data_IF_069901060983
#
_entry.id   IF_069901060983
#
_cell.length_a   1.000
_cell.length_b   1.000
_cell.length_c   1.000
_cell.angle_alpha   90.00
_cell.angle_beta   90.00
_cell.angle_gamma   90.00
#
_symmetry.space_group_name_H-M   'P 1'
#
loop_
_entity.id
_entity.type
_entity.pdbx_description
1 polymer ?
#
# COMPACT_ATOMS: atom_id res chain seq x y z
N UNK A 1 -3.57 23.39 67.03
CA UNK A 1 -2.63 23.52 66.02
C UNK A 1 -1.57 23.01 65.52
N UNK A 2 -0.96 22.67 63.90
CA UNK A 2 -0.15 21.55 63.37
C UNK A 2 -0.21 20.07 63.33
N UNK A 3 -1.32 20.07 61.96
CA UNK A 3 -0.54 19.05 61.18
C UNK A 3 -0.70 19.40 59.72
N UNK A 4 -0.67 20.66 59.27
CA UNK A 4 -1.15 20.89 58.11
C UNK A 4 0.41 21.03 57.14
N UNK A 5 1.64 20.86 57.71
CA UNK A 5 3.08 21.30 57.08
C UNK A 5 3.67 19.89 56.35
N UNK A 6 3.12 18.56 56.96
CA UNK A 6 3.58 17.15 56.74
C UNK A 6 3.47 16.79 55.10
N UNK A 7 2.30 17.28 54.56
CA UNK A 7 1.62 16.96 53.47
C UNK A 7 2.13 17.92 52.44
N UNK A 8 2.93 18.80 52.65
CA UNK A 8 3.06 19.46 51.71
C UNK A 8 4.45 19.12 50.88
N UNK A 9 5.30 18.55 51.96
CA UNK A 9 6.46 17.98 51.65
C UNK A 9 6.55 16.84 51.07
N UNK A 10 5.79 15.84 51.29
CA UNK A 10 5.48 14.77 50.38
C UNK A 10 4.89 14.80 49.01
N UNK A 11 3.98 15.72 48.84
CA UNK A 11 3.89 16.51 47.51
C UNK A 11 4.69 16.92 46.36
N UNK A 12 6.08 17.60 47.33
CA UNK A 12 7.22 18.01 46.40
C UNK A 12 8.43 16.60 46.02
N UNK A 13 8.25 15.26 46.55
CA UNK A 13 9.19 14.65 45.82
C UNK A 13 8.53 13.16 44.86
N UNK A 14 7.00 13.44 44.52
CA UNK A 14 6.80 13.02 43.51
C UNK A 14 7.02 13.30 41.91
N UNK A 15 7.85 14.22 41.52
CA UNK A 15 7.92 14.72 40.14
C UNK A 15 9.28 15.07 39.45
N UNK A 16 10.35 14.24 39.52
CA UNK A 16 11.69 13.96 39.26
C UNK A 16 11.66 13.31 38.08
N UNK A 17 10.77 12.94 37.41
CA UNK A 17 10.16 11.94 36.43
C UNK A 17 11.80 12.78 35.38
N UNK A 18 12.95 11.89 35.32
CA UNK A 18 13.84 12.52 34.06
C UNK A 18 13.30 12.61 32.76
N UNK A 19 13.18 13.75 32.32
CA UNK A 19 12.15 14.57 31.10
C UNK A 19 13.58 14.21 30.05
N UNK A 20 12.97 13.58 28.67
CA UNK A 20 14.14 13.06 27.71
C UNK A 20 14.92 14.19 27.72
N UNK A 21 16.30 13.94 27.50
CA UNK A 21 17.37 15.13 27.01
C UNK A 21 17.14 15.40 25.52
N UNK A 22 16.42 16.31 24.88
CA UNK A 22 16.68 16.17 23.12
C UNK A 22 17.54 17.69 23.18
N UNK A 23 18.75 17.27 22.92
CA UNK A 23 19.60 17.98 22.10
C UNK A 23 20.17 17.90 20.42
N UNK A 24 20.88 18.88 20.32
CA UNK A 24 21.36 18.81 18.42
C UNK A 24 22.67 17.69 18.76
N UNK A 25 23.28 17.37 17.71
CA UNK A 25 24.34 16.82 17.84
C UNK A 25 25.23 17.96 17.98
N UNK A 26 25.82 18.81 18.10
CA UNK A 26 26.25 20.15 18.26
C UNK A 26 26.48 20.14 19.70
N UNK A 27 24.97 20.68 20.38
CA UNK A 27 24.53 21.12 21.81
C UNK A 27 25.44 19.59 22.63
N UNK A 28 25.12 18.17 22.18
CA UNK A 28 25.78 17.48 22.96
C UNK A 28 26.99 16.94 22.90
N UNK A 29 27.54 17.27 21.49
CA UNK A 29 29.29 17.35 21.75
C UNK A 29 29.70 18.21 22.51
N UNK A 30 29.29 19.66 22.79
CA UNK A 30 29.80 20.79 23.92
C UNK A 30 29.60 20.73 25.30
N UNK A 31 28.22 19.62 25.49
CA UNK A 31 28.22 19.16 26.70
C UNK A 31 28.67 17.70 27.19
N UNK A 32 29.86 17.52 26.00
CA UNK A 32 30.45 15.92 26.55
C UNK A 32 29.70 14.99 26.30
N UNK A 33 28.65 14.96 25.50
CA UNK A 33 27.31 14.14 25.31
C UNK A 33 27.83 13.56 23.67
N UNK A 34 28.90 13.54 23.25
CA UNK A 34 29.05 13.12 21.85
C UNK A 34 28.13 11.68 21.22
N UNK A 35 28.03 11.46 20.14
CA UNK A 35 27.02 10.44 19.79
C UNK A 35 27.99 9.68 20.14
N UNK A 36 29.36 9.10 19.37
CA UNK A 36 30.44 8.11 19.82
C UNK A 36 30.44 7.93 21.42
N UNK A 37 29.92 8.72 22.48
CA UNK A 37 30.09 8.58 24.02
C UNK A 37 28.85 7.87 24.05
N UNK A 38 27.85 8.32 23.53
CA UNK A 38 26.37 7.71 24.24
C UNK A 38 26.10 6.43 23.58
N UNK A 39 26.77 5.91 22.38
CA UNK A 39 26.61 4.97 21.37
C UNK A 39 27.63 4.04 22.26
N UNK A 40 28.86 4.07 23.15
CA UNK A 40 29.13 3.34 23.83
C UNK A 40 28.52 2.99 24.99
N UNK A 41 27.75 4.17 25.60
CA UNK A 41 26.86 3.84 26.83
C UNK A 41 25.80 2.74 27.00
N UNK A 42 25.03 2.98 25.43
CA UNK A 42 23.61 2.24 25.29
C UNK A 42 24.06 1.20 24.37
N UNK A 43 25.20 1.04 23.40
CA UNK A 43 25.54 -0.13 23.07
C UNK A 43 26.71 -1.41 23.65
N UNK A 44 26.32 -1.98 24.96
CA UNK A 44 27.47 -2.57 24.95
C UNK A 44 28.25 -3.40 24.05
N UNK A 45 29.54 -4.03 23.78
CA UNK A 45 30.00 -4.53 22.94
C UNK A 45 29.75 -5.92 22.81
N UNK A 46 29.08 -6.78 21.83
CA UNK A 46 28.49 -8.15 20.93
C UNK A 46 27.21 -7.45 21.19
N UNK A 47 26.65 -6.52 21.40
CA UNK A 47 25.00 -6.42 20.93
C UNK A 47 24.72 -6.48 18.99
N UNK A 48 24.16 -8.03 18.26
CA UNK A 48 23.93 -8.20 17.43
C UNK A 48 23.13 -6.98 17.12
N UNK A 49 22.77 -6.52 15.47
CA UNK A 49 22.37 -6.00 14.79
C UNK A 49 20.68 -6.63 15.42
N UNK A 50 19.51 -6.59 16.20
CA UNK A 50 18.67 -6.73 16.42
C UNK A 50 17.77 -6.34 15.28
N UNK A 51 17.19 -7.59 14.35
CA UNK A 51 16.04 -7.58 13.16
C UNK A 51 15.50 -6.29 14.04
N UNK A 52 15.19 -5.80 13.16
CA UNK A 52 13.39 -4.63 13.34
C UNK A 52 12.32 -5.41 13.58
N UNK A 53 11.47 -6.17 13.94
CA UNK A 53 10.48 -7.11 14.47
C UNK A 53 9.76 -5.54 14.74
N UNK A 54 8.87 -4.67 13.76
CA UNK A 54 7.83 -3.78 14.63
C UNK A 54 7.33 -3.82 15.50
N UNK A 55 7.49 -3.90 16.94
CA UNK A 55 6.53 -3.61 17.88
C UNK A 55 5.63 -3.09 17.46
N UNK A 56 3.98 -3.35 17.68
CA UNK A 56 3.01 -2.34 17.55
C UNK A 56 3.00 -1.34 17.95
N UNK A 57 3.79 -0.98 19.53
CA UNK A 57 3.68 0.16 19.85
C UNK A 57 5.17 1.26 19.28
N UNK A 58 5.88 0.33 18.63
CA UNK A 58 6.63 1.31 18.16
C UNK A 58 6.08 2.15 16.28
N UNK A 59 5.51 1.28 16.25
CA UNK A 59 4.69 1.66 15.01
C UNK A 59 3.35 2.37 14.57
N UNK A 60 2.57 2.75 15.87
CA UNK A 60 1.88 3.76 16.82
C UNK A 60 2.57 5.06 17.14
N UNK A 61 4.03 4.72 17.84
CA UNK A 61 4.84 5.94 18.27
C UNK A 61 4.98 6.79 16.90
N UNK A 62 5.31 6.12 15.90
CA UNK A 62 6.03 6.48 14.19
C UNK A 62 4.88 7.23 13.65
N UNK A 63 3.77 6.47 13.78
CA UNK A 63 2.16 7.14 13.69
C UNK A 63 2.10 8.42 13.89
N UNK A 64 2.01 8.53 15.28
CA UNK A 64 1.65 9.92 16.09
C UNK A 64 2.94 10.73 16.00
N UNK A 65 4.04 10.47 16.10
CA UNK A 65 4.91 11.43 15.03
C UNK A 65 5.19 12.28 13.88
N UNK A 66 4.27 11.23 13.10
CA UNK A 66 4.37 12.14 11.52
C UNK A 66 3.30 12.75 11.56
N UNK A 67 1.98 12.18 12.44
CA UNK A 67 0.66 13.47 12.78
C UNK A 67 1.13 14.81 13.19
N UNK A 68 1.76 14.65 14.01
CA UNK A 68 2.18 15.77 14.67
C UNK A 68 3.63 16.76 13.91
N UNK A 69 4.47 15.76 13.24
CA UNK A 69 4.82 16.50 11.86
C UNK A 69 4.63 17.25 10.79
N UNK A 70 3.51 16.43 10.27
CA UNK A 70 2.26 17.48 9.55
C UNK A 70 1.53 18.27 10.08
N UNK A 71 1.31 18.05 11.45
CA UNK A 71 0.70 19.21 12.12
C UNK A 71 0.74 20.50 12.34
N UNK A 72 2.26 20.90 12.33
CA UNK A 72 3.44 22.05 12.76
C UNK A 72 3.75 22.41 11.07
N UNK A 73 4.46 21.41 10.35
CA UNK A 73 4.98 21.99 9.05
C UNK A 73 4.28 22.10 7.93
N UNK A 74 3.28 21.66 7.88
CA UNK A 74 2.31 21.14 7.02
C UNK A 74 3.06 20.19 6.27
N UNK A 75 2.02 20.73 4.54
CA UNK A 75 2.22 19.87 3.42
C UNK A 75 2.68 21.11 2.38
N UNK A 76 4.13 20.85 2.06
CA UNK A 76 5.12 21.57 1.22
C UNK A 76 6.07 20.92 0.09
N UNK A 77 6.17 21.94 -0.82
CA UNK A 77 7.17 21.04 -1.47
C UNK A 77 8.15 20.57 -1.90
N UNK A 78 8.79 21.40 -0.89
CA UNK A 78 9.87 21.10 -0.15
C UNK A 78 10.29 20.80 1.63
N UNK A 79 10.28 19.79 1.99
CA UNK A 79 10.02 19.73 3.62
C UNK A 79 11.65 19.27 3.74
N UNK A 80 11.98 19.89 4.80
CA UNK A 80 13.08 19.80 5.98
C UNK A 80 13.56 18.24 6.39
N UNK A 81 14.29 17.70 6.80
CA UNK A 81 14.49 16.50 7.02
C UNK A 81 15.21 16.36 8.44
N UNK A 82 14.44 15.30 9.31
CA UNK A 82 15.37 15.11 10.52
C UNK A 82 16.08 13.63 10.60
N UNK A 83 17.11 14.28 10.85
CA UNK A 83 17.95 12.57 11.29
C UNK A 83 18.00 12.94 12.86
N UNK A 84 17.89 11.88 13.63
CA UNK A 84 17.40 11.66 14.87
C UNK A 84 17.99 10.52 15.75
N UNK A 85 18.66 10.16 16.60
CA UNK A 85 18.79 9.17 17.76
C UNK A 85 18.37 9.02 19.17
N UNK A 86 17.17 7.93 19.02
CA UNK A 86 16.69 7.81 20.34
C UNK A 86 17.73 6.84 21.72
N UNK A 87 18.04 7.38 22.36
CA UNK A 87 18.82 6.64 23.99
C UNK A 87 17.72 6.11 24.59
N UNK A 88 17.72 4.73 25.09
CA UNK A 88 16.95 3.94 25.82
C UNK A 88 17.50 3.18 26.62
N UNK A 89 17.37 3.75 28.50
CA UNK A 89 18.11 2.75 29.48
C UNK A 89 17.69 1.26 29.35
N UNK A 90 18.00 0.51 30.49
CA UNK A 90 17.96 -0.55 30.98
C UNK A 90 16.42 -0.78 31.21
N UNK A 91 15.76 0.86 32.22
CA UNK A 91 14.08 0.38 32.03
C UNK A 91 13.27 0.48 31.15
N UNK A 92 13.64 1.06 30.53
CA UNK A 92 12.85 0.66 28.64
C UNK A 92 12.31 2.38 28.50
N UNK A 93 13.58 3.83 29.23
CA UNK A 93 12.93 4.64 29.93
C UNK A 93 14.36 5.44 28.27
N UNK A 94 13.60 6.35 27.35
CA UNK A 94 14.34 7.26 27.25
C UNK A 94 15.08 8.69 27.77
N UNK A 95 16.21 8.39 27.63
CA UNK A 95 17.21 9.55 28.31
C UNK A 95 18.16 10.10 27.65
N UNK A 96 17.81 10.29 26.16
CA UNK A 96 18.64 11.74 25.26
C UNK A 96 17.50 11.22 24.04
N UNK A 97 17.87 12.22 23.23
CA UNK A 97 17.23 11.95 21.67
C UNK A 97 18.29 13.26 21.29
N UNK A 98 19.63 12.38 20.04
CA UNK A 98 19.87 13.45 19.30
C UNK A 98 19.72 14.30 17.83
N UNK A 99 19.42 15.29 17.28
CA UNK A 99 18.63 15.38 16.02
C UNK A 99 19.66 16.42 15.42
N UNK A 100 19.37 16.44 13.98
CA UNK A 100 19.78 17.55 13.54
C UNK A 100 18.92 17.25 12.13
N UNK A 101 18.47 18.62 12.16
CA UNK A 101 17.60 19.19 11.03
C UNK A 101 18.55 19.52 9.69
N UNK A 102 18.42 19.11 8.37
CA UNK A 102 18.53 18.96 7.35
C UNK A 102 17.74 20.06 6.12
N UNK A 103 18.27 20.96 5.54
CA UNK A 103 17.31 21.72 5.00
C UNK A 103 17.07 23.15 5.43
N UNK A 104 16.12 23.90 5.07
CA UNK A 104 15.81 25.43 5.34
C UNK A 104 14.14 24.84 5.91
N UNK A 105 14.48 24.77 7.61
CA UNK A 105 13.32 24.76 8.44
C UNK A 105 13.19 26.21 8.77
N UNK A 106 11.70 26.76 9.23
CA UNK A 106 11.60 27.92 10.31
C UNK A 106 11.92 27.66 11.47
N UNK A 107 12.89 28.26 12.15
CA UNK A 107 13.24 27.66 13.75
C UNK A 107 12.26 28.03 14.91
N UNK A 108 11.03 28.74 14.63
CA UNK A 108 9.40 28.38 15.29
C UNK A 108 9.25 27.53 15.52
N UNK A 109 8.98 26.84 14.15
CA UNK A 109 8.43 25.69 13.77
C UNK A 109 9.40 24.22 13.89
N UNK A 110 10.08 24.05 13.78
CA UNK A 110 11.49 23.51 14.55
C UNK A 110 11.22 23.73 16.38
N UNK A 111 11.39 24.67 17.33
CA UNK A 111 11.06 24.86 18.69
C UNK A 111 10.02 24.37 18.72
N UNK A 112 8.77 24.44 17.90
CA UNK A 112 7.33 23.99 18.06
C UNK A 112 7.36 22.73 18.66
N UNK A 113 8.06 22.12 17.44
CA UNK A 113 8.28 20.46 16.65
C UNK A 113 9.07 19.54 17.83
N UNK A 114 9.74 20.19 18.50
CA UNK A 114 10.98 19.63 19.33
C UNK A 114 10.37 19.97 20.68
N UNK A 115 9.53 20.86 21.11
CA UNK A 115 8.82 20.56 22.55
C UNK A 115 7.70 20.25 22.31
N UNK A 116 6.70 19.73 21.47
CA UNK A 116 5.86 18.63 21.15
C UNK A 116 6.30 16.71 21.40
N UNK A 117 7.39 17.02 20.48
CA UNK A 117 8.12 15.46 20.74
C UNK A 117 8.57 15.22 21.82
N UNK A 118 9.14 16.16 22.50
CA UNK A 118 9.85 16.20 24.22
C UNK A 118 8.49 15.27 24.54
N UNK A 119 7.05 16.01 24.41
CA UNK A 119 5.93 15.56 25.26
C UNK A 119 5.25 14.68 25.04
N UNK A 120 5.37 13.97 23.43
CA UNK A 120 5.27 12.91 23.18
C UNK A 120 6.27 11.61 23.58
N UNK A 121 7.23 11.83 23.30
CA UNK A 121 8.66 10.81 24.13
C UNK A 121 8.04 10.33 25.49
N UNK A 122 8.06 11.29 26.49
CA UNK A 122 8.08 11.12 27.45
C UNK A 122 6.43 10.51 28.11
N UNK A 123 5.39 10.21 27.27
CA UNK A 123 4.12 9.72 27.78
C UNK A 123 4.04 8.73 26.67
N UNK A 124 4.87 8.09 26.06
CA UNK A 124 4.72 7.08 25.11
C UNK A 124 5.48 6.16 25.88
N UNK A 125 5.13 4.86 26.69
CA UNK A 125 5.88 3.62 26.64
C UNK A 125 6.17 2.88 25.74
N UNK A 126 6.92 2.61 24.76
CA UNK A 126 7.46 1.72 24.34
C UNK A 126 8.04 0.00 24.80
N UNK A 127 7.51 -0.84 24.03
CA UNK A 127 7.72 -2.23 24.68
C UNK A 127 9.30 -2.41 25.08
N UNK A 128 9.38 -2.81 26.00
CA UNK A 128 10.80 -3.49 26.90
C UNK A 128 11.37 -4.66 26.71
N UNK A 129 12.42 -4.97 25.91
CA UNK A 129 13.02 -5.87 26.60
C UNK A 129 14.02 -5.48 27.76
N UNK A 130 14.19 -6.22 28.95
CA UNK A 130 14.83 -5.75 29.83
C UNK A 130 16.68 -6.15 30.12
N UNK A 131 16.83 -6.75 29.02
CA UNK A 131 18.53 -7.12 28.91
C UNK A 131 19.49 -5.84 28.56
N UNK A 132 19.12 -5.31 27.91
CA UNK A 132 19.99 -3.84 27.56
C UNK A 132 19.86 -2.49 27.35
N UNK A 133 20.34 -1.85 27.71
CA UNK A 133 19.95 -0.40 26.70
C UNK A 133 19.80 -0.31 25.21
N UNK A 134 19.51 0.62 24.81
CA UNK A 134 19.14 0.69 23.29
C UNK A 134 19.34 2.00 22.42
N UNK A 135 20.18 1.95 21.39
CA UNK A 135 20.12 3.04 20.67
C UNK A 135 19.29 2.66 19.13
N UNK A 136 18.43 3.64 19.17
CA UNK A 136 17.82 3.30 17.43
C UNK A 136 18.10 5.04 16.64
N UNK A 137 18.57 4.71 15.59
CA UNK A 137 18.49 5.53 14.49
C UNK A 137 17.63 5.75 13.18
N UNK A 138 17.00 6.94 13.06
CA UNK A 138 15.59 7.34 12.46
C UNK A 138 16.11 8.52 11.56
N UNK A 139 15.50 8.33 10.20
CA UNK A 139 15.20 9.50 9.21
C UNK A 139 13.79 10.04 9.42
N UNK A 140 13.55 11.07 9.53
CA UNK A 140 11.96 11.37 9.21
C UNK A 140 12.40 12.57 8.35
N UNK A 141 11.42 12.85 6.92
CA UNK A 141 11.13 13.87 6.60
C UNK A 141 10.07 15.18 7.71
N UNK A 142 9.69 16.37 8.07
CA UNK A 142 9.24 17.12 8.82
C UNK A 142 8.03 17.80 8.00
N UNK A 143 6.66 17.30 8.17
CA UNK A 143 5.67 16.95 6.85
C UNK A 143 5.10 16.44 5.92
N UNK A 144 4.72 16.99 5.13
CA UNK A 144 4.56 15.70 3.89
C UNK A 144 5.20 16.09 2.81
N UNK A 145 6.00 15.48 2.33
CA UNK A 145 6.96 15.69 1.01
C UNK A 145 5.42 15.18 -0.18
N UNK A 146 5.02 16.76 -0.93
CA UNK A 146 3.87 16.44 -2.31
C UNK A 146 4.64 15.78 -3.72
N UNK A 147 4.21 15.10 -3.92
CA UNK A 147 4.59 14.10 -5.22
C UNK A 147 3.86 15.56 -6.09
N UNK A 148 4.61 16.38 -7.20
CA UNK A 148 4.56 17.14 -7.81
C UNK A 148 5.08 17.04 -9.09
N UNK A 149 4.58 16.78 -10.70
CA UNK A 149 5.36 17.02 -11.77
C UNK A 149 5.77 18.38 -11.86
N UNK A 150 7.18 18.26 -12.41
CA UNK A 150 8.01 19.27 -12.83
C UNK A 150 7.61 19.58 -14.19
N UNK A 151 7.81 20.73 -14.31
CA UNK A 151 7.42 21.79 -15.59
C UNK A 151 6.72 23.03 -15.82
N UNK A 152 6.45 23.74 -16.72
CA UNK A 152 6.18 25.09 -16.82
C UNK A 152 4.69 25.50 -17.00
N UNK A 153 3.69 23.71 -17.37
CA UNK A 153 2.54 24.28 -17.53
C UNK A 153 1.99 23.41 -16.21
N UNK A 154 2.54 23.61 -15.11
CA UNK A 154 2.21 22.75 -13.79
C UNK A 154 2.14 23.40 -12.75
N UNK A 155 0.43 23.99 -12.29
CA UNK A 155 0.29 24.57 -11.23
C UNK A 155 0.35 23.63 -10.35
N UNK A 156 0.51 24.18 -8.89
CA UNK A 156 0.84 23.53 -7.83
C UNK A 156 0.25 24.03 -6.53
N UNK A 157 0.14 25.35 -6.36
CA UNK A 157 -0.60 25.57 -5.35
C UNK A 157 -1.64 26.61 -5.43
N UNK A 158 -2.43 27.39 -4.70
CA UNK A 158 -3.38 27.70 -5.05
C UNK A 158 -3.58 29.22 -5.40
N UNK A 159 -2.34 29.76 -4.98
CA UNK A 159 -1.70 31.63 -4.90
C UNK A 159 -1.48 31.50 -6.42
N UNK A 160 -0.30 30.09 -6.72
CA UNK A 160 0.22 30.23 -8.40
C UNK A 160 -1.15 29.98 -9.42
N UNK A 161 -2.35 29.26 -9.22
CA UNK A 161 -3.30 29.27 -9.39
C UNK A 161 -4.18 30.58 -9.93
N UNK A 162 -4.49 31.14 -9.09
CA UNK A 162 -4.71 32.19 -8.67
C UNK A 162 -4.48 33.52 -9.97
N UNK A 163 -2.83 33.91 -8.86
CA UNK A 163 -1.46 34.52 -10.08
C UNK A 163 -1.62 34.64 -11.65
N UNK A 164 -1.64 33.06 -11.66
CA UNK A 164 -1.21 33.06 -13.39
C UNK A 164 -1.41 33.76 -14.19
N UNK A 165 -0.96 34.52 -15.15
CA UNK A 165 -1.73 35.44 -16.51
C UNK A 165 -2.04 34.69 -17.79
N UNK A 166 -1.16 33.13 -17.81
CA UNK A 166 -1.45 32.28 -18.85
C UNK A 166 -2.04 31.12 -18.47
N UNK A 167 -3.75 30.79 -17.96
CA UNK A 167 -3.94 29.70 -17.81
C UNK A 167 -4.21 28.59 -19.26
N UNK A 168 -4.31 29.37 -20.10
CA UNK A 168 -4.36 28.57 -21.03
C UNK A 168 -3.03 27.54 -21.74
N UNK A 169 -2.23 27.91 -21.25
CA UNK A 169 -0.81 26.80 -20.62
C UNK A 169 -0.79 25.92 -19.94
N UNK A 170 -1.24 25.68 -19.11
CA UNK A 170 -1.80 24.88 -17.97
C UNK A 170 -1.77 23.14 -18.75
N UNK A 171 -1.24 22.78 -18.34
CA UNK A 171 -1.93 21.20 -18.55
C UNK A 171 -2.12 20.44 -17.12
N UNK A 172 -1.37 20.31 -16.25
CA UNK A 172 -1.24 19.79 -15.01
C UNK A 172 -1.92 21.19 -13.97
N UNK A 173 -2.91 20.18 -13.15
CA UNK A 173 -3.23 21.28 -11.80
C UNK A 173 -2.86 20.54 -10.34
N UNK A 174 -1.98 20.42 -9.89
CA UNK A 174 -1.72 19.62 -8.83
C UNK A 174 -1.81 20.25 -7.30
N UNK A 175 -3.19 19.85 -7.04
CA UNK A 175 -3.54 20.81 -5.98
C UNK A 175 -3.74 20.24 -4.78
N UNK A 176 -2.68 18.87 -4.87
CA UNK A 176 -2.81 17.50 -3.72
C UNK A 176 -2.42 18.07 -2.70
N UNK A 177 -2.86 17.15 -1.51
CA UNK A 177 -2.27 17.60 0.03
C UNK A 177 -2.09 18.81 0.46
N UNK A 178 -3.29 19.87 0.52
CA UNK A 178 -3.42 21.16 0.89
C UNK A 178 -4.61 21.07 1.78
N UNK A 179 -5.16 20.40 2.29
CA UNK A 179 -6.16 19.88 3.46
C UNK A 179 -7.41 21.03 2.90
N UNK A 180 -7.56 21.03 1.15
CA UNK A 180 -8.72 21.25 0.90
C UNK A 180 -10.39 20.75 1.41
N UNK A 181 -11.09 21.10 1.39
CA UNK A 181 -12.14 20.97 1.78
C UNK A 181 -13.66 20.69 1.04
N UNK A 182 -13.44 21.56 0.07
CA UNK A 182 -14.00 21.81 -1.65
C UNK A 182 -13.21 21.74 -2.68
N UNK A 183 -13.89 21.44 -4.02
CA UNK A 183 -13.05 21.67 -5.14
C UNK A 183 -12.95 23.08 -5.47
N UNK A 184 -11.95 24.01 -5.67
CA UNK A 184 -11.88 25.68 -5.66
C UNK A 184 -12.37 25.97 -7.33
N UNK A 185 -13.00 26.99 -7.31
CA UNK A 185 -13.56 27.34 -8.70
C UNK A 185 -12.44 27.87 -9.60
N UNK A 186 -11.21 27.89 -8.54
CA UNK A 186 -9.75 28.47 -10.15
C UNK A 186 -9.43 27.67 -11.03
N UNK A 187 -9.58 26.30 -10.29
CA UNK A 187 -9.64 25.40 -11.75
C UNK A 187 -10.46 25.21 -13.15
N UNK A 188 -11.27 25.94 -13.08
CA UNK A 188 -11.80 26.16 -14.49
C UNK A 188 -11.73 27.22 -15.12
N UNK A 189 -10.11 28.00 -14.86
CA UNK A 189 -9.90 28.87 -15.31
C UNK A 189 -8.60 28.49 -16.68
N UNK A 190 -8.45 26.86 -16.27
CA UNK A 190 -7.57 26.06 -17.03
C UNK A 190 -7.91 25.57 -18.25
N UNK A 191 -8.43 25.77 -19.09
CA UNK A 191 -9.40 25.08 -20.06
C UNK A 191 -8.52 23.84 -20.81
N UNK A 192 -7.17 24.21 -21.51
CA UNK A 192 -6.03 23.10 -21.54
C UNK A 192 -5.89 21.87 -20.74
N UNK A 193 -6.23 21.95 -19.61
CA UNK A 193 -6.03 21.40 -18.48
C UNK A 193 -6.49 19.57 -18.97
N UNK A 194 -5.21 18.89 -18.89
CA UNK A 194 -5.60 17.16 -19.11
C UNK A 194 -5.43 16.69 -18.07
N UNK A 195 -5.03 17.28 -16.87
CA UNK A 195 -4.71 16.34 -15.53
C UNK A 195 -4.93 17.20 -14.03
N UNK A 196 -5.57 16.61 -13.31
CA UNK A 196 -6.32 17.42 -12.27
C UNK A 196 -6.27 16.32 -11.07
N UNK A 197 -5.08 16.83 -10.01
CA UNK A 197 -4.98 16.55 -8.65
C UNK A 197 -5.32 16.67 -7.85
N UNK A 198 -5.98 16.14 -7.06
CA UNK A 198 -6.61 16.60 -5.43
C UNK A 198 -7.20 15.84 -4.95
N UNK A 199 -5.67 14.89 -5.07
CA UNK A 199 -5.32 13.31 -3.61
C UNK A 199 -4.73 14.16 -2.26
N UNK A 200 -5.07 13.63 -1.04
CA UNK A 200 -5.04 13.52 -0.28
C UNK A 200 -5.07 14.99 0.65
N UNK A 201 -6.71 15.64 0.44
CA UNK A 201 -7.50 16.13 1.02
C UNK A 201 -8.24 15.55 1.74
N UNK A 202 -9.57 17.04 2.00
CA UNK A 202 -10.17 16.54 3.27
C UNK A 202 -11.96 16.88 2.49
N UNK A 203 -11.80 16.06 1.43
CA UNK A 203 -12.93 16.37 0.51
C UNK A 203 -13.72 15.64 0.93
N UNK A 204 -15.26 15.74 1.42
CA UNK A 204 -16.25 15.14 1.33
C UNK A 204 -17.71 15.10 0.03
N UNK A 205 -17.25 16.08 -0.64
CA UNK A 205 -18.04 16.02 -1.50
C UNK A 205 -16.63 16.87 -2.91
N UNK A 206 -17.10 16.27 -4.33
CA UNK A 206 -16.56 16.99 -5.50
C UNK A 206 -17.46 16.64 -6.49
N UNK A 207 -17.75 18.03 -6.73
CA UNK A 207 -18.32 18.91 -7.79
C UNK A 207 -17.60 19.11 -8.45
N UNK A 208 -16.85 18.47 -9.77
CA UNK A 208 -16.15 18.97 -11.11
C UNK A 208 -17.08 18.84 -12.37
N UNK A 209 -17.64 20.19 -12.88
CA UNK A 209 -18.07 20.41 -14.19
C UNK A 209 -17.20 19.93 -14.86
N UNK A 210 -17.01 18.95 -15.63
CA UNK A 210 -16.41 18.50 -17.01
C UNK A 210 -16.45 19.39 -18.15
N UNK A 211 -18.00 19.53 -18.32
CA UNK A 211 -17.82 20.12 -19.85
C UNK A 211 -17.36 22.09 -19.71
N UNK A 212 -16.77 22.23 -18.91
CA UNK A 212 -16.25 23.32 -18.49
C UNK A 212 -14.46 22.91 -18.69
N UNK A 213 -14.08 21.91 -18.71
CA UNK A 213 -12.61 21.49 -18.54
C UNK A 213 -12.70 20.55 -19.38
N UNK A 214 -12.52 20.41 -20.90
CA UNK A 214 -13.26 19.70 -22.44
C UNK A 214 -11.62 18.90 -22.60
N UNK A 215 -10.48 19.31 -22.33
CA UNK A 215 -9.19 18.61 -22.33
C UNK A 215 -9.23 17.52 -21.35
N UNK A 216 -9.83 17.71 -20.23
CA UNK A 216 -9.48 16.91 -18.58
C UNK A 216 -9.70 15.74 -19.01
N UNK A 217 -8.53 14.54 -18.76
CA UNK A 217 -8.13 13.23 -18.83
C UNK A 217 -8.10 12.74 -17.58
N UNK A 218 -7.65 12.68 -17.02
CA UNK A 218 -6.72 12.43 -15.69
C UNK A 218 -7.44 13.23 -14.26
N UNK A 219 -8.08 12.82 -13.43
CA UNK A 219 -8.11 13.08 -12.30
C UNK A 219 -7.60 11.88 -11.80
N UNK A 220 -7.22 12.83 -10.23
CA UNK A 220 -7.07 12.39 -8.42
C UNK A 220 -7.42 12.96 -7.27
N UNK A 221 -8.44 12.21 -6.96
CA UNK A 221 -8.88 11.93 -6.04
C UNK A 221 -9.19 10.93 -4.81
N UNK A 222 -8.44 10.14 -4.97
CA UNK A 222 -7.58 9.43 -4.22
C UNK A 222 -7.57 9.89 -2.59
N UNK A 223 -7.62 9.12 -1.44
CA UNK A 223 -7.30 9.56 0.02
C UNK A 223 -7.68 11.06 0.30
N UNK A 224 -9.06 11.02 0.21
CA UNK A 224 -10.33 11.76 0.44
C UNK A 224 -10.87 11.49 1.14
N UNK A 225 -12.38 12.03 1.38
CA UNK A 225 -13.83 11.62 2.67
C UNK A 225 -14.68 11.47 1.41
N UNK A 226 -14.68 10.98 0.32
CA UNK A 226 -16.05 11.14 -0.78
C UNK A 226 -16.66 10.08 -0.34
N UNK A 227 -18.28 10.11 -0.45
CA UNK A 227 -19.51 9.03 -0.58
C UNK A 227 -19.99 8.76 -1.57
N UNK A 228 -21.03 8.43 -2.00
CA UNK A 228 -21.32 7.77 -3.43
C UNK A 228 -22.15 9.16 -3.86
N UNK A 229 -22.98 9.49 -2.91
CA UNK A 229 -23.44 10.82 -3.20
C UNK A 229 -22.63 12.26 -3.40
N UNK A 230 -21.40 11.89 -2.72
CA UNK A 230 -20.40 13.16 -2.54
C UNK A 230 -19.64 13.70 -3.69
N UNK A 231 -19.51 12.59 -4.95
CA UNK A 231 -19.42 13.06 -6.19
C UNK A 231 -20.12 13.14 -7.31
N UNK A 232 -19.82 14.27 -7.76
CA UNK A 232 -20.69 14.92 -8.72
C UNK A 232 -19.80 14.74 -10.30
N UNK A 233 -19.91 14.17 -11.37
CA UNK A 233 -19.10 14.78 -12.23
C UNK A 233 -20.49 14.36 -13.86
N UNK A 234 -20.72 15.60 -14.31
CA UNK A 234 -21.47 15.27 -15.55
C UNK A 234 -21.30 14.08 -16.46
N UNK A 235 -22.04 14.21 -17.30
CA UNK A 235 -21.85 13.16 -18.56
C UNK A 235 -20.28 13.62 -19.02
N UNK A 236 -19.49 12.60 -19.68
CA UNK A 236 -18.39 13.15 -20.13
C UNK A 236 -17.81 12.25 -20.99
N UNK A 237 -17.26 12.70 -21.73
CA UNK A 237 -16.58 11.74 -23.54
C UNK A 237 -14.70 11.75 -23.48
N UNK A 238 -14.34 12.44 -22.77
CA UNK A 238 -12.90 13.04 -22.58
C UNK A 238 -12.31 12.25 -21.41
N UNK A 239 -12.64 11.52 -20.06
CA UNK A 239 -12.03 11.14 -18.81
C UNK A 239 -11.82 9.50 -19.16
N UNK A 240 -10.24 9.46 -19.43
CA UNK A 240 -9.73 8.18 -19.30
C UNK A 240 -9.16 7.49 -18.13
N UNK A 241 -8.94 8.29 -16.90
CA UNK A 241 -8.60 8.02 -15.65
C UNK A 241 -9.18 8.33 -14.73
N UNK A 242 -9.39 7.53 -13.62
CA UNK A 242 -9.88 8.49 -12.39
C UNK A 242 -9.49 7.44 -11.13
N UNK A 243 -8.70 8.21 -10.16
CA UNK A 243 -8.08 7.00 -9.24
C UNK A 243 -9.19 8.57 -7.88
N UNK A 244 -9.88 7.17 -7.70
CA UNK A 244 -10.69 7.73 -6.05
C UNK A 244 -10.52 6.29 -4.95
N UNK A 245 -9.43 6.10 -5.22
CA UNK A 245 -8.98 4.58 -4.16
C UNK A 245 -8.66 5.74 -2.49
N UNK A 246 -8.77 4.87 -1.40
CA UNK A 246 -8.96 5.58 -0.21
C UNK A 246 -10.18 6.73 -0.11
N UNK A 247 -11.10 6.33 -0.12
CA UNK A 247 -11.98 7.28 0.01
C UNK A 247 -13.37 6.35 0.59
N UNK A 248 -14.54 6.92 0.89
CA UNK A 248 -15.93 6.56 1.68
C UNK A 248 -17.07 5.61 0.67
N UNK A 249 -16.67 5.25 -0.38
CA UNK A 249 -17.54 4.29 -1.51
C UNK A 249 -18.03 3.05 -0.47
N UNK A 250 -19.29 3.40 -1.23
CA UNK A 250 -19.92 1.33 -1.17
C UNK A 250 -20.29 1.11 -2.29
N UNK A 251 -20.38 1.86 -3.44
CA UNK A 251 -20.92 1.40 -4.39
C UNK A 251 -19.72 1.90 -5.56
N UNK A 252 -20.25 1.59 -6.79
CA UNK A 252 -19.71 2.51 -7.87
C UNK A 252 -20.71 3.39 -7.86
N UNK A 253 -20.51 5.51 -8.04
CA UNK A 253 -21.09 6.02 -7.69
C UNK A 253 -21.87 6.34 -9.47
N UNK A 254 -23.41 6.48 -9.58
CA UNK A 254 -23.68 6.85 -10.61
C UNK A 254 -22.95 8.52 -11.61
N UNK A 255 -22.36 9.08 -11.28
CA UNK A 255 -21.18 10.26 -11.29
C UNK A 255 -20.08 9.38 -11.85
N UNK A 256 -19.52 8.34 -11.50
CA UNK A 256 -18.46 7.29 -12.46
C UNK A 256 -18.91 6.70 -13.49
N UNK A 257 -20.30 6.13 -13.04
CA UNK A 257 -20.81 5.98 -14.20
C UNK A 257 -21.10 6.21 -15.86
N UNK A 258 -21.56 7.49 -15.39
CA UNK A 258 -21.46 8.15 -16.53
C UNK A 258 -20.52 8.51 -17.39
N UNK A 259 -19.28 8.51 -17.12
CA UNK A 259 -17.61 8.50 -17.69
C UNK A 259 -17.55 7.45 -18.27
N UNK A 260 -18.41 7.25 -19.78
CA UNK A 260 -18.27 5.71 -20.12
C UNK A 260 -16.74 5.90 -21.34
N UNK A 261 -16.03 6.63 -20.79
CA UNK A 261 -14.50 6.67 -21.86
C UNK A 261 -13.60 6.12 -21.03
N UNK A 262 -13.84 5.96 -19.89
CA UNK A 262 -12.73 5.53 -18.60
C UNK A 262 -12.28 4.15 -19.41
N UNK A 263 -10.86 3.97 -19.15
CA UNK A 263 -10.08 3.13 -19.25
C UNK A 263 -9.69 2.48 -17.89
N UNK A 264 -9.53 3.67 -17.47
CA UNK A 264 -8.86 3.02 -15.68
C UNK A 264 -9.89 3.22 -14.86
N UNK A 265 -10.17 2.72 -13.29
CA UNK A 265 -10.77 3.19 -12.70
C UNK A 265 -10.00 2.22 -11.42
N UNK A 266 -9.80 3.19 -10.31
CA UNK A 266 -8.73 2.69 -9.08
C UNK A 266 -9.80 3.24 -8.05
N UNK A 267 -10.30 1.88 -7.20
CA UNK A 267 -11.33 2.21 -6.35
C UNK A 267 -11.18 1.44 -5.28
N UNK A 268 -10.08 0.72 -5.16
CA UNK A 268 -9.16 0.28 -3.86
C UNK A 268 -9.10 1.26 -2.72
N UNK A 269 -9.05 0.43 -1.34
CA UNK A 269 -9.18 1.13 -0.13
C UNK A 269 -10.46 1.93 -0.08
N UNK A 270 -11.50 1.22 -0.37
CA UNK A 270 -12.84 1.62 0.17
C UNK A 270 -13.56 0.47 0.62
N UNK A 271 -15.13 0.72 1.21
CA UNK A 271 -15.79 -0.27 1.78
C UNK A 271 -16.71 -0.46 0.87
N UNK A 272 -16.80 -1.69 -0.70
CA UNK A 272 -17.72 -1.61 -1.91
C UNK A 272 -18.83 -2.48 -1.07
N UNK A 273 -19.60 -2.63 -0.29
CA UNK A 273 -19.66 -3.73 0.29
C UNK A 273 -21.85 -3.48 0.37
N UNK A 274 -21.93 -2.64 -1.18
CA UNK A 274 -22.89 -2.58 -1.98
C UNK A 274 -23.06 -2.84 -3.25
N UNK A 275 -21.58 -3.51 -3.84
CA UNK A 275 -21.75 -4.12 -5.27
C UNK A 275 -22.95 -4.90 -5.33
N UNK A 276 -23.49 -4.48 -6.92
CA UNK A 276 -24.79 -4.99 -7.97
C UNK A 276 -23.99 -5.19 -9.09
N UNK A 277 -25.39 -5.95 -9.95
CA UNK A 277 -25.16 -6.13 -10.83
C UNK A 277 -25.06 -5.33 -12.19
N UNK A 278 -25.30 -3.48 -11.95
CA UNK A 278 -25.57 -2.40 -12.20
C UNK A 278 -24.22 -1.56 -12.15
N UNK A 279 -23.39 -2.12 -10.81
CA UNK A 279 -22.44 -1.15 -10.23
C UNK A 279 -21.33 -0.82 -11.49
N UNK A 280 -20.96 -1.81 -12.59
CA UNK A 280 -20.09 -1.36 -13.93
C UNK A 280 -21.01 -0.91 -14.53
N UNK A 281 -22.28 -0.75 -14.89
CA UNK A 281 -22.97 -0.34 -16.28
C UNK A 281 -22.59 1.07 -16.31
N UNK A 282 -22.43 0.77 -17.80
CA UNK A 282 -21.81 1.86 -18.71
C UNK A 282 -20.54 1.70 -18.95
N UNK A 283 -19.38 1.21 -17.79
CA UNK A 283 -17.87 1.33 -18.17
C UNK A 283 -17.44 0.06 -18.75
N UNK A 284 -18.06 0.14 -20.52
CA UNK A 284 -17.14 -1.00 -21.22
C UNK A 284 -16.42 -0.76 -21.68
N UNK A 285 -15.38 0.46 -21.79
CA UNK A 285 -14.13 0.90 -22.19
C UNK A 285 -13.06 0.42 -21.29
N UNK A 286 -13.51 0.02 -19.75
CA UNK A 286 -12.29 0.04 -18.46
C UNK A 286 -11.32 -1.36 -19.77
N UNK A 287 -10.31 -1.44 -19.10
CA UNK A 287 -8.82 -1.83 -19.42
C UNK A 287 -8.14 -2.72 -17.92
N UNK A 288 -8.20 -1.19 -17.21
CA UNK A 288 -7.76 -1.79 -16.25
C UNK A 288 -8.76 -1.41 -14.86
N UNK A 289 -9.02 -1.80 -13.78
CA UNK A 289 -10.01 -2.27 -12.70
C UNK A 289 -9.48 -2.53 -11.43
N UNK A 290 -8.71 -1.66 -10.80
CA UNK A 290 -8.36 -2.01 -9.09
C UNK A 290 -9.80 -1.97 -8.03
N UNK A 291 -9.66 -2.88 -7.23
CA UNK A 291 -10.15 -3.00 -6.10
C UNK A 291 -9.91 -3.67 -4.86
N UNK A 292 -8.40 -3.56 -4.79
CA UNK A 292 -7.67 -3.49 -3.59
C UNK A 292 -8.27 -3.49 -2.64
N UNK A 293 -8.36 -4.35 -1.66
CA UNK A 293 -8.62 -4.34 -0.09
C UNK A 293 -10.07 -3.09 -0.02
N UNK A 294 -10.90 -3.60 -0.61
CA UNK A 294 -12.28 -3.19 -0.21
C UNK A 294 -13.33 -3.91 0.04
N UNK A 295 -12.82 -4.83 1.54
CA UNK A 295 -13.67 -5.40 2.09
C UNK A 295 -14.98 -6.28 1.08
N UNK A 296 -14.27 -6.82 0.08
CA UNK A 296 -15.45 -7.33 -0.86
C UNK A 296 -15.38 -9.11 -0.26
N UNK A 297 -16.53 -9.36 -0.39
CA UNK A 297 -16.88 -10.89 -0.28
C UNK A 297 -17.29 -11.62 -1.03
N UNK A 298 -18.25 -10.65 -2.12
CA UNK A 298 -18.45 -11.55 -3.22
C UNK A 298 -18.51 -10.47 -4.87
N UNK A 299 -18.15 -10.96 -5.75
CA UNK A 299 -18.29 -10.28 -6.98
C UNK A 299 -19.17 -10.39 -7.99
N UNK A 300 -19.77 -9.25 -7.97
CA UNK A 300 -21.41 -9.05 -8.98
C UNK A 300 -21.11 -10.03 -10.19
N UNK A 301 -22.11 -10.81 -10.43
CA UNK A 301 -22.18 -11.07 -11.81
C UNK A 301 -21.93 -10.26 -12.64
N UNK A 302 -22.01 -9.08 -12.66
CA UNK A 302 -22.29 -7.90 -13.61
C UNK A 302 -20.57 -7.61 -13.88
N UNK A 303 -19.98 -7.79 -13.68
CA UNK A 303 -18.50 -7.49 -13.47
C UNK A 303 -18.25 -8.38 -14.91
N UNK A 304 -18.77 -8.97 -15.47
CA UNK A 304 -18.38 -9.70 -16.39
C UNK A 304 -18.99 -9.26 -17.75
N UNK A 305 -19.29 -7.87 -17.82
CA UNK A 305 -19.97 -7.02 -18.56
C UNK A 305 -18.68 -6.20 -19.15
N UNK A 306 -17.36 -5.79 -18.40
CA UNK A 306 -16.26 -5.64 -18.78
C UNK A 306 -15.40 -6.44 -19.70
N UNK A 307 -15.85 -6.37 -20.68
CA UNK A 307 -14.97 -7.49 -21.78
C UNK A 307 -13.91 -6.52 -22.90
N UNK A 308 -13.37 -5.33 -22.31
CA UNK A 308 -12.16 -5.14 -22.87
C UNK A 308 -11.25 -4.64 -21.27
N UNK A 309 -11.89 -5.69 -20.03
CA UNK A 309 -11.19 -5.18 -19.01
C UNK A 309 -9.43 -6.48 -19.03
N UNK A 310 -8.56 -5.67 -19.18
CA UNK A 310 -7.02 -6.31 -19.25
C UNK A 310 -6.93 -6.60 -18.06
N UNK A 311 -6.45 -5.92 -17.05
CA UNK A 311 -6.09 -5.72 -15.81
C UNK A 311 -7.36 -5.75 -14.68
N UNK A 312 -7.11 -6.94 -13.73
CA UNK A 312 -8.42 -6.88 -12.42
C UNK A 312 -7.13 -7.36 -11.14
N UNK A 313 -7.65 -6.25 -10.74
CA UNK A 313 -6.67 -6.55 -9.05
C UNK A 313 -7.91 -6.53 -7.93
N UNK A 314 -7.86 -8.02 -7.44
CA UNK A 314 -8.90 -7.99 -6.10
C UNK A 314 -7.82 -8.49 -4.63
N UNK A 315 -7.05 -7.62 -4.78
CA UNK A 315 -6.11 -8.13 -3.71
C UNK A 315 -6.28 -7.85 -2.12
N UNK A 316 -6.24 -8.37 -1.68
CA UNK A 316 -6.38 -7.71 -0.38
C UNK A 316 -7.99 -7.60 0.11
N UNK A 317 -9.24 -8.76 -0.09
CA UNK A 317 -10.38 -9.16 0.32
C UNK A 317 -10.74 -10.20 0.74
N UNK A 318 -12.07 -10.13 1.08
CA UNK A 318 -12.92 -10.94 1.59
C UNK A 318 -13.62 -12.45 0.59
N UNK A 319 -13.15 -12.67 -0.52
CA UNK A 319 -13.76 -13.00 -1.57
C UNK A 319 -13.51 -14.70 -0.86
N UNK A 320 -14.64 -15.20 -1.27
CA UNK A 320 -14.82 -16.75 -1.00
C UNK A 320 -15.01 -17.61 -2.47
N UNK A 321 -15.81 -16.69 -3.36
CA UNK A 321 -15.58 -17.43 -4.33
C UNK A 321 -15.93 -16.73 -5.63
N UNK A 322 -15.72 -17.23 -6.59
CA UNK A 322 -15.29 -16.14 -8.13
C UNK A 322 -16.84 -16.38 -8.82
N UNK A 323 -17.26 -15.69 -9.77
CA UNK A 323 -18.39 -16.27 -10.29
C UNK A 323 -18.13 -16.70 -11.90
N UNK A 324 -19.07 -17.74 -12.27
CA UNK A 324 -18.27 -18.43 -13.61
C UNK A 324 -18.40 -17.47 -14.79
N UNK A 325 -19.20 -16.46 -14.56
CA UNK A 325 -18.96 -14.92 -15.81
C UNK A 325 -17.69 -14.92 -15.54
N UNK A 326 -16.87 -14.79 -14.92
CA UNK A 326 -15.42 -13.96 -14.43
C UNK A 326 -14.63 -14.59 -16.23
N UNK A 327 -15.00 -15.91 -16.43
CA UNK A 327 -14.88 -16.90 -17.70
C UNK A 327 -15.45 -15.83 -18.93
N UNK A 328 -15.73 -14.91 -18.87
CA UNK A 328 -16.53 -14.25 -20.14
C UNK A 328 -15.49 -12.88 -20.36
N UNK A 329 -14.46 -12.64 -19.74
CA UNK A 329 -13.49 -11.32 -19.66
C UNK A 329 -12.52 -12.25 -20.39
N UNK A 330 -12.82 -12.04 -21.93
CA UNK A 330 -11.42 -12.56 -22.21
C UNK A 330 -10.42 -12.41 -23.09
N UNK A 331 -10.04 -10.82 -22.24
CA UNK A 331 -9.15 -9.49 -22.52
C UNK A 331 -8.26 -9.74 -21.29
N UNK A 332 -8.63 -10.62 -20.42
CA UNK A 332 -7.73 -10.11 -19.14
C UNK A 332 -6.69 -10.58 -19.40
N UNK A 333 -5.66 -10.27 -19.12
CA UNK A 333 -3.92 -10.72 -18.98
C UNK A 333 -3.18 -10.31 -17.68
N UNK A 334 -4.00 -10.17 -16.89
CA UNK A 334 -3.68 -10.12 -15.46
C UNK A 334 -4.93 -10.05 -14.47
N UNK A 335 -5.13 -11.55 -13.67
CA UNK A 335 -5.59 -11.54 -12.46
C UNK A 335 -5.27 -11.50 -11.21
N UNK A 336 -5.09 -10.93 -10.32
CA UNK A 336 -4.48 -10.75 -8.93
C UNK A 336 -5.66 -11.00 -7.76
N UNK A 337 -5.72 -12.20 -7.59
CA UNK A 337 -6.56 -12.61 -6.30
C UNK A 337 -5.91 -13.03 -5.06
N UNK A 338 -4.97 -12.78 -4.85
CA UNK A 338 -3.71 -12.87 -3.59
C UNK A 338 -4.73 -12.35 -1.90
N UNK A 339 -4.60 -12.74 -1.02
CA UNK A 339 -5.07 -12.25 0.15
C UNK A 339 -6.48 -12.33 0.30
N UNK A 340 -7.08 -13.68 -0.07
CA UNK A 340 -8.80 -13.53 -0.12
C UNK A 340 -9.24 -15.39 0.71
N UNK A 341 -10.23 -15.43 0.29
CA UNK A 341 -10.45 -16.63 1.03
C UNK A 341 -11.42 -17.47 0.26
N UNK A 342 -10.78 -17.63 -0.94
CA UNK A 342 -11.22 -18.36 -2.05
C UNK A 342 -10.70 -20.16 -1.74
N UNK A 343 -11.44 -20.81 -2.02
CA UNK A 343 -11.41 -22.25 -1.93
C UNK A 343 -11.59 -22.98 -2.74
N UNK A 344 -11.92 -22.34 -4.35
CA UNK A 344 -12.40 -23.35 -5.21
C UNK A 344 -11.99 -21.68 -6.68
N UNK A 345 -11.18 -22.35 -7.28
CA UNK A 345 -11.65 -22.11 -8.54
C UNK A 345 -12.68 -22.32 -9.89
N UNK A 346 -13.54 -21.10 -10.55
CA UNK A 346 -14.45 -21.58 -11.06
C UNK A 346 -13.80 -22.10 -12.71
N UNK A 347 -14.31 -23.53 -13.12
CA UNK A 347 -14.20 -24.23 -14.19
C UNK A 347 -14.05 -22.74 -15.43
N UNK A 348 -14.22 -22.40 -15.67
CA UNK A 348 -14.73 -21.27 -16.80
C UNK A 348 -13.59 -20.18 -16.98
N UNK A 349 -12.52 -20.09 -15.89
CA UNK A 349 -10.60 -19.66 -15.94
C UNK A 349 -10.23 -20.19 -17.25
N UNK A 350 -10.05 -21.74 -17.52
CA UNK A 350 -9.75 -21.91 -18.58
C UNK A 350 -10.40 -20.86 -20.45
N UNK A 351 -11.05 -20.23 -19.84
CA UNK A 351 -11.68 -18.91 -21.01
C UNK A 351 -10.89 -17.84 -20.89
N UNK A 352 -10.32 -18.17 -19.90
CA UNK A 352 -9.42 -16.29 -19.69
C UNK A 352 -7.89 -16.43 -20.83
N UNK A 353 -8.21 -17.15 -22.17
CA UNK A 353 -6.54 -17.37 -22.66
C UNK A 353 -6.14 -16.29 -23.53
N UNK A 354 -5.64 -15.46 -22.70
CA UNK A 354 -5.22 -13.79 -22.89
C UNK A 354 -4.47 -13.83 -21.31
N UNK A 355 -4.88 -14.67 -20.15
CA UNK A 355 -4.26 -14.28 -18.81
C UNK A 355 -2.83 -14.37 -19.23
N UNK A 356 -1.92 -14.07 -18.77
CA UNK A 356 -0.53 -14.27 -18.43
C UNK A 356 -0.37 -14.73 -17.37
N UNK A 357 -0.65 -13.82 -16.49
CA UNK A 357 -0.06 -13.73 -14.73
C UNK A 357 -1.68 -13.79 -13.86
N UNK A 358 -1.51 -15.02 -13.19
CA UNK A 358 -2.40 -15.42 -12.22
C UNK A 358 -1.27 -15.30 -10.89
N UNK A 359 -2.65 -14.89 -9.94
CA UNK A 359 -1.90 -14.30 -8.50
C UNK A 359 -2.70 -14.87 -7.69
N UNK A 360 -2.81 -15.88 -6.84
CA UNK A 360 -4.10 -16.30 -6.29
C UNK A 360 -3.30 -17.22 -4.48
N UNK A 361 -1.90 -16.35 -4.22
CA UNK A 361 -1.53 -17.25 -2.90
C UNK A 361 -2.16 -16.36 -1.57
N UNK A 362 -2.02 -16.91 -0.41
CA UNK A 362 -2.66 -16.79 0.63
C UNK A 362 -3.90 -17.15 0.44
N UNK A 363 -4.94 -17.75 0.09
CA UNK A 363 -5.74 -18.49 -0.34
C UNK A 363 -6.55 -19.61 0.48
N UNK A 364 -7.54 -20.27 0.58
CA UNK A 364 -8.02 -21.43 1.02
C UNK A 364 -8.12 -22.54 -0.14
N UNK A 365 -7.31 -22.58 -0.76
CA UNK A 365 -7.83 -23.53 -2.46
C UNK A 365 -7.27 -24.47 -2.05
N UNK A 366 -7.79 -25.81 -2.47
CA UNK A 366 -7.70 -27.52 -2.35
C UNK A 366 -7.07 -28.08 -3.63
N UNK A 367 -7.80 -27.30 -4.61
CA UNK A 367 -7.44 -27.83 -6.02
C UNK A 367 -7.60 -26.84 -7.32
N UNK A 368 -6.75 -27.21 -8.20
CA UNK A 368 -7.58 -26.32 -9.21
C UNK A 368 -8.15 -27.05 -10.65
N UNK A 369 -9.14 -26.50 -11.00
CA UNK A 369 -9.77 -27.42 -12.10
C UNK A 369 -9.02 -27.68 -13.17
N UNK A 370 -9.00 -28.87 -13.89
CA UNK A 370 -7.88 -29.18 -14.97
C UNK A 370 -8.54 -27.99 -16.27
N UNK A 371 -9.26 -27.43 -16.47
CA UNK A 371 -9.10 -26.17 -17.27
C UNK A 371 -8.60 -25.30 -17.00
N UNK A 372 -7.26 -24.64 -15.98
CA UNK A 372 -6.18 -24.33 -15.75
C UNK A 372 -4.71 -24.39 -16.92
N UNK A 373 -4.74 -25.93 -17.74
CA UNK A 373 -3.82 -26.10 -18.76
C UNK A 373 -4.47 -25.86 -20.13
N UNK A 374 -5.87 -25.00 -20.21
CA UNK A 374 -6.82 -24.00 -21.57
C UNK A 374 -5.80 -22.67 -21.18
N UNK A 375 -5.52 -22.33 -20.52
CA UNK A 375 -4.35 -20.69 -20.08
C UNK A 375 -2.87 -20.60 -20.52
N UNK A 376 -2.95 -20.41 -22.01
CA UNK A 376 -2.07 -21.00 -23.32
C UNK A 376 -1.16 -19.43 -23.11
N UNK A 377 -1.92 -18.56 -22.54
CA UNK A 377 -0.58 -17.28 -22.78
C UNK A 377 0.19 -17.31 -20.93
N UNK A 378 -0.67 -18.16 -20.15
CA UNK A 378 0.41 -18.11 -18.77
C UNK A 378 1.47 -18.41 -18.52
N UNK A 379 2.33 -17.24 -18.13
CA UNK A 379 3.93 -17.39 -17.73
C UNK A 379 4.14 -17.23 -16.23
N UNK A 380 2.92 -16.62 -15.37
CA UNK A 380 3.10 -16.54 -13.66
C UNK A 380 2.24 -17.60 -13.28
N UNK A 381 2.11 -17.98 -12.60
CA UNK A 381 1.17 -18.42 -11.79
C UNK A 381 1.75 -18.81 -10.22
N UNK A 382 1.26 -18.32 -9.29
CA UNK A 382 1.51 -18.21 -8.00
C UNK A 382 0.18 -18.48 -7.01
N UNK A 383 0.26 -19.43 -6.59
CA UNK A 383 -0.53 -19.75 -5.38
C UNK A 383 0.39 -20.59 -4.37
N UNK A 384 0.77 -19.85 -3.80
CA UNK A 384 1.93 -20.26 -2.28
C UNK A 384 0.87 -20.29 -1.54
N UNK A 385 1.49 -20.36 -0.10
CA UNK A 385 0.20 -20.49 0.75
C UNK A 385 -1.14 -20.64 0.39
N UNK A 386 -1.80 -21.90 0.17
CA UNK A 386 -2.77 -22.59 -0.05
C UNK A 386 -2.85 -24.14 0.71
N UNK A 387 -4.26 -24.61 0.18
CA UNK A 387 -4.35 -25.79 0.61
C UNK A 387 -3.98 -27.11 -0.30
N UNK A 388 -3.38 -26.83 -1.43
CA UNK A 388 -3.12 -28.02 -2.52
C UNK A 388 -2.79 -29.41 -1.86
N UNK A 389 -3.31 -30.38 -2.06
CA UNK A 389 -2.75 -31.84 -1.59
C UNK A 389 -1.93 -32.53 -3.44
N UNK A 390 -2.88 -31.67 -4.15
CA UNK A 390 -2.19 -32.29 -5.31
C UNK A 390 -2.08 -31.31 -6.49
N UNK A 391 -1.47 -31.27 -7.72
CA UNK A 391 -1.54 -30.06 -8.86
C UNK A 391 -2.43 -31.12 -10.24
N UNK A 392 -3.47 -30.61 -10.68
CA UNK A 392 -3.92 -31.61 -11.88
C UNK A 392 -2.83 -31.54 -13.05
N UNK A 393 -3.39 -32.93 -13.52
CA UNK A 393 -1.96 -33.03 -14.57
C UNK A 393 -2.07 -32.47 -15.78
N UNK A 394 -3.13 -31.62 -16.49
CA UNK A 394 -3.21 -30.19 -16.64
C UNK A 394 -2.49 -29.24 -16.75
N UNK A 395 -1.88 -29.17 -15.27
CA UNK A 395 -0.44 -28.39 -15.50
C UNK A 395 0.42 -28.53 -16.61
N UNK A 396 0.61 -29.72 -16.94
CA UNK A 396 2.01 -29.85 -18.08
C UNK A 396 1.14 -28.87 -19.48
N UNK A 397 -0.06 -28.35 -19.57
CA UNK A 397 -0.40 -28.40 -20.97
C UNK A 397 -0.33 -26.40 -20.75
N UNK A 398 0.78 -25.56 -20.06
CA UNK A 398 0.86 -24.53 -19.62
C UNK A 398 2.11 -24.35 -20.55
N UNK A 399 2.48 -24.35 -22.09
CA UNK A 399 3.68 -24.39 -22.56
C UNK A 399 4.44 -22.84 -22.30
N UNK A 400 3.88 -22.23 -21.98
CA UNK A 400 4.20 -20.28 -22.16
C UNK A 400 4.91 -20.35 -20.77
N UNK A 401 4.25 -21.13 -19.75
CA UNK A 401 4.57 -21.06 -18.57
C UNK A 401 6.19 -20.95 -17.80
N UNK A 402 6.49 -19.55 -17.38
CA UNK A 402 7.97 -19.32 -16.85
C UNK A 402 8.36 -19.51 -15.83
N UNK A 403 7.24 -19.17 -14.83
CA UNK A 403 7.21 -18.94 -13.06
C UNK A 403 5.85 -20.13 -12.56
N UNK A 404 6.10 -20.57 -11.53
CA UNK A 404 5.15 -21.48 -10.65
C UNK A 404 5.64 -21.05 -9.63
N UNK A 405 4.95 -20.91 -8.46
CA UNK A 405 4.83 -21.08 -6.58
C UNK A 405 3.85 -21.52 -6.78
N UNK A 406 4.24 -22.90 -5.40
CA UNK A 406 3.09 -23.71 -4.67
C UNK A 406 3.81 -23.87 -3.53
N UNK A 407 4.52 -22.98 -2.91
CA UNK A 407 5.53 -23.00 -1.50
C UNK A 407 4.12 -22.86 -0.62
N UNK A 408 4.87 -23.46 0.39
CA UNK A 408 3.94 -23.30 1.23
C UNK A 408 2.02 -23.89 1.15
N UNK A 409 1.87 -25.42 0.60
CA UNK A 409 0.86 -26.08 0.45
C UNK A 409 0.94 -27.43 1.18
N UNK A 410 -0.16 -28.52 0.69
CA UNK A 410 0.16 -29.64 1.41
C UNK A 410 0.30 -30.80 0.44
N UNK A 411 0.97 -30.43 -0.79
CA UNK A 411 1.75 -31.45 -1.96
C UNK A 411 2.25 -32.50 -1.54
N UNK A 412 1.83 -33.84 -1.35
CA UNK A 412 2.56 -35.14 -1.92
C UNK A 412 3.14 -35.51 -2.55
N UNK A 413 2.86 -35.21 -3.52
CA UNK A 413 3.49 -34.90 -4.93
C UNK A 413 3.58 -34.56 -6.02
N UNK A 414 4.79 -34.24 -7.03
CA UNK A 414 4.62 -33.80 -8.38
C UNK A 414 3.92 -34.13 -9.43
N UNK A 415 3.13 -33.33 -9.79
CA UNK A 415 2.90 -34.53 -11.26
C UNK A 415 3.51 -34.62 -12.39
N UNK A 416 4.22 -35.87 -12.76
CA UNK A 416 5.25 -36.24 -13.75
C UNK A 416 4.62 -35.26 -15.14
N UNK A 417 3.72 -35.18 -15.29
CA UNK A 417 3.33 -34.04 -16.15
C UNK A 417 3.84 -32.44 -16.32
N UNK A 418 4.61 -32.33 -15.20
CA UNK A 418 5.67 -30.96 -14.80
C UNK A 418 6.38 -30.87 -15.62
N UNK A 419 7.06 -32.34 -16.40
CA UNK A 419 8.20 -31.95 -17.30
C UNK A 419 7.61 -31.71 -18.73
N UNK A 420 6.70 -31.15 -19.11
CA UNK A 420 6.69 -30.75 -20.50
C UNK A 420 6.38 -29.28 -20.11
N UNK A 421 7.05 -28.72 -19.46
CA UNK A 421 7.02 -27.08 -19.23
C UNK A 421 8.70 -26.72 -19.33
N UNK A 422 8.26 -26.53 -21.14
CA UNK A 422 9.65 -26.32 -21.68
C UNK A 422 9.98 -24.65 -21.27
N UNK A 423 9.42 -23.85 -21.01
CA UNK A 423 9.75 -22.41 -20.89
C UNK A 423 9.94 -22.10 -19.27
N UNK A 424 9.87 -23.68 -18.70
CA UNK A 424 9.58 -23.46 -16.88
C UNK A 424 11.06 -22.65 -16.59
N UNK A 425 11.30 -21.31 -15.93
CA UNK A 425 12.54 -20.86 -15.70
C UNK A 425 12.49 -21.54 -14.03
N UNK A 426 11.48 -21.01 -13.57
CA UNK A 426 11.55 -21.02 -11.76
C UNK A 426 10.26 -21.89 -11.55
N UNK A 427 10.46 -22.49 -10.78
CA UNK A 427 9.85 -23.93 -9.63
C UNK A 427 9.99 -23.91 -8.13
N UNK A 428 9.14 -23.02 -7.25
CA UNK A 428 9.13 -22.94 -5.84
C UNK A 428 7.71 -23.91 -5.49
N UNK A 429 8.85 -25.13 -4.79
CA UNK A 429 7.74 -25.75 -3.58
C UNK A 429 8.25 -25.87 -2.52
N UNK A 430 8.85 -24.79 -1.52
CA UNK A 430 9.16 -25.30 -0.10
C UNK A 430 8.24 -25.37 0.60
N UNK A 431 8.24 -25.72 1.93
CA UNK A 431 7.51 -26.24 2.74
C UNK A 431 6.05 -27.27 2.57
N UNK A 432 6.23 -27.96 1.43
CA UNK A 432 5.51 -29.09 1.20
C UNK A 432 5.60 -30.34 2.05
N UNK A 433 4.55 -31.08 1.96
CA UNK A 433 4.95 -32.61 2.64
C UNK A 433 5.91 -33.08 2.04
N UNK A 434 5.88 -33.40 0.71
CA UNK A 434 7.13 -34.05 -0.41
C UNK A 434 8.53 -33.53 0.00
N UNK A 435 8.45 -32.86 0.32
CA UNK A 435 9.97 -31.99 0.50
C UNK A 435 10.60 -32.11 2.11
N UNK A 436 9.44 -32.78 2.79
CA UNK A 436 9.99 -32.41 4.27
C UNK A 436 10.01 -34.48 4.47
N UNK A 437 9.23 -35.24 3.79
CA UNK A 437 9.78 -36.15 4.28
C UNK A 437 10.41 -37.18 2.79
N UNK A 438 11.54 -38.19 3.43
CA UNK A 438 12.23 -38.30 2.66
C UNK A 438 11.45 -39.64 1.60
N UNK A 439 10.46 -40.46 2.09
CA UNK A 439 9.84 -41.16 1.07
C UNK A 439 8.93 -40.57 -0.03
N UNK A 440 9.01 -39.38 0.19
CA UNK A 440 7.71 -38.62 -0.24
C UNK A 440 8.91 -37.68 -1.75
N UNK A 441 9.70 -37.39 -1.01
CA UNK A 441 10.61 -37.03 -1.91
C UNK A 441 11.42 -37.71 -2.72
N UNK A 442 11.54 -38.77 -2.42
CA UNK A 442 12.15 -40.10 -3.29
C UNK A 442 11.15 -40.24 -4.34
N UNK A 443 9.92 -40.41 -4.82
CA UNK A 443 8.68 -40.51 -5.47
C UNK A 443 9.10 -39.48 -6.25
N UNK A 444 9.22 -38.21 -5.86
CA UNK A 444 9.44 -36.66 -6.46
C UNK A 444 10.56 -36.51 -7.30
N UNK A 445 11.96 -37.23 -6.93
CA UNK A 445 13.24 -37.01 -7.23
C UNK A 445 13.28 -36.80 -8.77
N UNK A 446 12.71 -38.49 -9.49
CA UNK A 446 12.70 -38.38 -11.02
C UNK A 446 12.57 -37.07 -12.03
N UNK A 447 11.28 -36.53 -11.31
CA UNK A 447 10.67 -34.83 -12.02
C UNK A 447 11.52 -33.98 -11.54
N UNK A 448 11.97 -34.21 -10.27
CA UNK A 448 13.00 -32.74 -9.94
C UNK A 448 14.77 -32.56 -10.87
N UNK A 449 14.86 -33.84 -10.93
CA UNK A 449 16.09 -34.11 -11.54
C UNK A 449 15.79 -33.71 -13.63
N UNK A 450 14.75 -34.52 -14.00
CA UNK A 450 14.28 -33.99 -14.77
C UNK A 450 14.16 -32.47 -15.63
N UNK A 451 13.81 -31.49 -14.61
CA UNK A 451 13.30 -30.06 -14.51
C UNK A 451 14.63 -29.73 -14.44
N UNK A 452 15.69 -30.07 -13.25
CA UNK A 452 16.96 -29.42 -13.51
C UNK A 452 17.93 -29.72 -14.64
N UNK A 453 17.58 -30.81 -15.41
CA UNK A 453 18.36 -31.06 -16.82
C UNK A 453 18.10 -30.25 -18.12
N UNK A 454 16.47 -29.44 -17.67
CA UNK A 454 15.43 -28.77 -18.84
C UNK A 454 16.06 -27.24 -18.06
N UNK A 455 17.10 -26.92 -17.31
CA UNK A 455 17.40 -25.73 -16.85
C UNK A 455 16.45 -24.76 -15.86
N UNK A 456 15.76 -25.72 -15.65
CA UNK A 456 14.75 -25.27 -14.38
C UNK A 456 15.15 -24.82 -12.92
N UNK A 457 15.43 -23.69 -12.34
CA UNK A 457 15.61 -23.24 -11.04
C UNK A 457 14.74 -23.95 -10.31
N UNK A 458 14.54 -25.18 -9.60
CA UNK A 458 13.86 -25.17 -8.54
C UNK A 458 14.26 -25.40 -7.24
N UNK A 459 13.27 -25.01 -6.21
CA UNK A 459 13.58 -24.74 -5.02
C UNK A 459 12.45 -25.54 -4.12
N UNK A 460 13.10 -26.65 -3.46
CA UNK A 460 12.52 -27.11 -2.56
C UNK A 460 12.76 -27.31 -1.29
#
# INVERSE_FOLDING_TARGET
MKPFLFILLVLAVQTAQSQVKILTFAEASEQGLSQKKLDSIFRPKGASKVRREGSKSWELFSKKQFELSRKIFGNRPQQPRMAYSLYQNQAGKFEYMLYEIQGKANKELEVKFIDSLRVLINNYPLEHNPDSPRVSSHYMVLGVVRNIPKGDSVISTLEDAIATTRPDTVKIVALNQLELKSVPDVIYRFTEMQELNLSGNELNSARIDLTRLPKLRHIWLNANQLTDTGLYLPKNTTLKVLNVQGNRFTDVPQAIRNCKKLTSLWLGYNKLTQLNQNSFKGLRRLQDLNLYSCDLKELPKGISKLRRLEVLDLYYNELNTLPRSLGRMRRLQQLALSNNQLNQMPTTIGRLKRLHSLYAHHNKLTALPGSVGKLRSLRILSLNNNHFSTLPKQIGSLRVVEEIDVSDNNLSEIPVQIVQLRQLKKLYLRKNPFSEDASLLSRSKPVLESLEQNKTDVSY
#
